data_IF_128084096430
#
_entry.id   IF_128084096430
#
_cell.length_a   1.000
_cell.length_b   1.000
_cell.length_c   1.000
_cell.angle_alpha   90.00
_cell.angle_beta   90.00
_cell.angle_gamma   90.00
#
_symmetry.space_group_name_H-M   'P 1'
#
loop_
_entity.id
_entity.type
_entity.pdbx_description
1 polymer ?
#
# COMPACT_ATOMS: atom_id res chain seq x y z
N UNK A 1 20.89 6.66 -7.37
CA UNK A 1 20.86 5.45 -7.76
C UNK A 1 19.58 5.41 -8.12
N UNK A 2 18.81 4.94 -9.54
CA UNK A 2 17.57 5.11 -9.91
C UNK A 2 16.68 4.28 -9.05
N UNK A 3 15.66 4.49 -8.14
CA UNK A 3 14.94 3.51 -7.46
C UNK A 3 14.29 3.00 -9.09
N UNK A 4 14.46 1.78 -9.61
CA UNK A 4 13.41 1.07 -10.47
C UNK A 4 12.31 0.61 -9.58
N UNK A 5 11.07 0.91 -9.81
CA UNK A 5 9.67 -0.12 -9.58
C UNK A 5 9.71 -1.12 -10.31
N UNK A 6 9.35 -2.52 -9.68
CA UNK A 6 9.00 -3.25 -10.94
C UNK A 6 7.30 -3.90 -10.44
N UNK A 7 6.65 -4.28 -11.35
CA UNK A 7 5.50 -4.89 -11.13
C UNK A 7 5.11 -5.77 -10.51
N UNK A 8 4.78 -6.15 -9.08
CA UNK A 8 4.26 -7.57 -8.89
C UNK A 8 3.22 -8.11 -8.55
N UNK A 9 3.12 -9.34 -8.46
CA UNK A 9 1.76 -9.64 -8.07
C UNK A 9 1.58 -10.33 -6.79
N UNK A 10 0.22 -10.11 -6.32
CA UNK A 10 0.15 -11.05 -4.95
C UNK A 10 -1.32 -11.32 -4.86
N UNK A 11 -1.71 -11.85 -3.99
CA UNK A 11 -2.99 -13.11 -3.69
C UNK A 11 -3.51 -12.49 -2.10
N UNK A 12 -4.10 -11.41 -1.69
CA UNK A 12 -4.45 -11.19 -0.53
C UNK A 12 -6.04 -11.27 -0.58
N UNK A 13 -6.25 -11.94 1.38
CA UNK A 13 -7.26 -11.83 1.37
C UNK A 13 -8.53 -10.52 1.00
N UNK A 14 -9.72 -11.01 0.80
CA UNK A 14 -10.89 -9.72 0.79
C UNK A 14 -10.67 -9.01 1.70
N UNK A 15 -10.66 -9.20 3.03
CA UNK A 15 -10.42 -8.74 4.44
C UNK A 15 -9.42 -7.27 4.25
N UNK A 16 -8.68 -8.13 4.16
CA UNK A 16 -7.29 -7.35 3.87
C UNK A 16 -7.05 -6.18 2.83
N UNK A 17 -7.90 -6.26 1.77
CA UNK A 17 -8.18 -5.65 0.74
C UNK A 17 -8.88 -4.69 0.90
N UNK A 18 -9.99 -4.93 1.42
CA UNK A 18 -11.17 -3.53 2.37
C UNK A 18 -10.46 -3.42 3.28
N UNK A 19 -9.71 -3.82 3.96
CA UNK A 19 -8.84 -2.57 5.34
C UNK A 19 -7.90 -1.55 4.58
N UNK A 20 -7.20 -2.14 3.34
CA UNK A 20 -6.47 -1.14 3.00
C UNK A 20 -6.89 -0.21 2.25
N UNK A 21 -8.48 -0.60 1.57
CA UNK A 21 -9.13 0.54 0.46
C UNK A 21 -9.88 1.54 1.38
N UNK A 22 -10.45 1.06 2.81
CA UNK A 22 -10.76 1.97 4.17
C UNK A 22 -9.63 2.80 4.64
N UNK A 23 -8.36 2.43 4.97
CA UNK A 23 -7.38 3.10 4.87
C UNK A 23 -7.01 4.25 4.10
N UNK A 24 -7.30 3.86 2.92
CA UNK A 24 -6.77 4.67 1.64
C UNK A 24 -7.90 5.62 1.74
N UNK A 25 -9.01 5.67 1.96
CA UNK A 25 -10.07 6.73 1.83
C UNK A 25 -9.82 7.65 2.88
N UNK A 26 -8.90 7.70 3.83
CA UNK A 26 -8.64 8.54 5.12
C UNK A 26 -7.94 9.27 4.85
N UNK A 27 -7.07 8.85 3.51
CA UNK A 27 -5.51 9.54 3.26
C UNK A 27 -6.28 11.20 2.39
N UNK A 28 -5.73 12.16 2.73
CA UNK A 28 -6.00 13.28 1.93
C UNK A 28 -6.10 13.49 0.77
N UNK A 29 -4.96 12.62 0.41
CA UNK A 29 -4.54 12.70 -1.09
C UNK A 29 -5.16 11.65 -2.03
N UNK A 30 -6.03 10.83 -1.24
CA UNK A 30 -6.37 9.56 -1.76
C UNK A 30 -5.81 8.97 -2.83
N UNK A 31 -4.47 8.01 -2.59
CA UNK A 31 -3.51 7.49 -3.34
C UNK A 31 -4.48 6.23 -3.87
N UNK A 32 -3.55 5.67 -5.19
CA UNK A 32 -3.91 4.55 -5.52
C UNK A 32 -4.02 3.92 -4.69
N UNK A 33 -4.62 2.40 -5.21
CA UNK A 33 -4.32 1.13 -4.37
C UNK A 33 -2.77 -0.03 -4.28
N UNK A 34 -2.06 0.81 -5.06
CA UNK A 34 -0.61 0.38 -5.84
C UNK A 34 0.65 1.13 -4.65
N UNK A 35 0.18 2.72 -4.18
CA UNK A 35 0.63 3.81 -3.17
C UNK A 35 -0.12 3.29 -2.10
N UNK A 36 -0.83 2.90 -1.93
CA UNK A 36 -1.59 2.47 -0.53
C UNK A 36 -0.65 1.36 0.04
N UNK A 37 -0.35 0.55 -0.91
CA UNK A 37 0.38 -0.72 -0.04
C UNK A 37 1.51 -0.53 0.13
N UNK A 38 2.01 0.32 -1.06
CA UNK A 38 3.74 1.10 -0.64
C UNK A 38 3.87 1.88 0.71
N UNK A 39 3.07 2.73 0.74
CA UNK A 39 3.17 3.48 2.19
C UNK A 39 2.21 2.56 3.37
N UNK A 40 1.86 1.95 3.74
CA UNK A 40 1.55 0.86 4.47
C UNK A 40 2.77 -0.19 4.92
N UNK A 41 3.49 -0.89 4.17
CA UNK A 41 4.50 -1.51 3.76
C UNK A 41 6.01 -0.98 4.39
N UNK A 42 5.92 0.42 3.41
CA UNK A 42 7.16 1.45 4.28
C UNK A 42 7.32 1.85 5.65
N UNK A 43 5.91 2.08 6.45
CA UNK A 43 5.46 2.22 7.42
C UNK A 43 5.64 1.04 8.83
N UNK A 44 5.28 -0.02 8.37
CA UNK A 44 5.65 -1.42 8.92
C UNK A 44 6.79 -1.59 9.09
N UNK A 45 7.79 -1.27 7.78
CA UNK A 45 8.91 -1.81 8.18
C UNK A 45 10.10 -0.40 8.77
N UNK A 46 9.36 0.75 8.54
CA UNK A 46 10.20 1.80 9.78
C UNK A 46 9.58 1.47 11.34
N UNK A 47 9.02 0.83 11.74
CA UNK A 47 8.31 -0.09 12.94
C UNK A 47 9.30 -0.07 13.39
N UNK A 48 10.61 -0.58 13.27
CA UNK A 48 11.47 -1.78 13.49
C UNK A 48 12.51 -1.41 14.25
#
# INVERSE_FOLDING_TARGET
>A
METKTERFELRLSTDLLSRIDEWRRAQPDLPSRSEAFRRLVEAGLAAK
#
